data_IF_946664094849
#
_entry.id   IF_946664094849
#
_cell.length_a   1.000
_cell.length_b   1.000
_cell.length_c   1.000
_cell.angle_alpha   90.00
_cell.angle_beta   90.00
_cell.angle_gamma   90.00
#
_symmetry.space_group_name_H-M   'P 1'
#
loop_
_entity.id
_entity.type
_entity.pdbx_description
1 polymer ?
#
# COMPACT_ATOMS: atom_id res chain seq x y z
N UNK A 1 -24.52 -10.84 -57.58
CA UNK A 1 -23.70 -11.81 -57.35
C UNK A 1 -23.66 -12.52 -56.08
N UNK A 2 -24.21 -14.37 -55.94
CA UNK A 2 -24.34 -14.73 -54.74
C UNK A 2 -23.35 -15.22 -53.89
N UNK A 3 -23.38 -15.64 -53.22
CA UNK A 3 -22.60 -16.21 -52.02
C UNK A 3 -21.52 -17.35 -52.81
N UNK A 4 -22.40 -18.31 -53.46
CA UNK A 4 -22.24 -19.56 -54.28
C UNK A 4 -21.24 -18.96 -55.28
N UNK A 5 -21.80 -18.20 -56.06
CA UNK A 5 -20.67 -17.27 -57.36
C UNK A 5 -19.14 -17.42 -56.77
N UNK A 6 -18.88 -16.73 -55.66
CA UNK A 6 -17.90 -16.34 -55.18
C UNK A 6 -16.68 -17.19 -54.55
N UNK A 7 -17.33 -18.22 -53.93
CA UNK A 7 -16.67 -19.44 -53.61
C UNK A 7 -16.36 -20.66 -54.83
N UNK A 8 -17.37 -20.53 -56.04
CA UNK A 8 -16.64 -21.20 -57.64
C UNK A 8 -15.39 -20.71 -58.07
N UNK A 9 -16.06 -19.25 -57.74
CA UNK A 9 -14.80 -18.32 -58.79
C UNK A 9 -12.97 -17.93 -58.08
N UNK A 10 -12.53 -19.23 -56.70
CA UNK A 10 -11.34 -19.27 -56.11
C UNK A 10 -10.68 -18.00 -55.74
N UNK A 11 -11.76 -17.09 -55.66
CA UNK A 11 -11.43 -15.83 -54.93
C UNK A 11 -10.71 -15.89 -53.66
N UNK A 12 -9.42 -15.56 -52.98
CA UNK A 12 -9.60 -16.15 -51.54
C UNK A 12 -10.37 -15.22 -50.48
N UNK A 13 -11.07 -15.99 -49.68
CA UNK A 13 -12.07 -15.82 -48.66
C UNK A 13 -11.71 -14.59 -47.85
N UNK A 14 -11.90 -13.77 -48.00
CA UNK A 14 -11.50 -12.43 -47.23
C UNK A 14 -12.74 -12.88 -46.12
N UNK A 15 -12.17 -12.97 -44.93
CA UNK A 15 -13.13 -12.88 -43.54
C UNK A 15 -14.41 -11.64 -43.82
N UNK A 16 -15.24 -11.65 -43.59
CA UNK A 16 -16.07 -10.40 -43.63
C UNK A 16 -15.80 -9.35 -42.27
N UNK A 17 -16.14 -8.20 -42.81
CA UNK A 17 -15.56 -7.04 -42.07
C UNK A 17 -17.28 -7.36 -41.37
N UNK A 18 -16.50 -7.21 -40.14
CA UNK A 18 -17.46 -6.68 -38.39
C UNK A 18 -18.26 -5.89 -39.25
N UNK A 19 -19.59 -5.84 -38.62
CA UNK A 19 -20.69 -4.82 -38.77
C UNK A 19 -20.69 -3.96 -38.30
N UNK A 20 -20.52 -2.59 -38.43
CA UNK A 20 -20.59 -1.56 -37.65
C UNK A 20 -21.57 -1.54 -36.87
N UNK A 21 -21.28 -1.11 -35.40
CA UNK A 21 -22.16 -0.98 -34.14
C UNK A 21 -23.11 0.07 -34.12
N UNK A 22 -23.48 0.15 -32.82
CA UNK A 22 -24.48 1.42 -33.14
C UNK A 22 -23.53 2.55 -32.17
N UNK A 23 -24.17 3.50 -32.65
CA UNK A 23 -22.73 5.34 -33.04
C UNK A 23 -22.53 5.33 -30.91
N UNK A 24 -21.21 6.02 -30.83
CA UNK A 24 -20.73 6.01 -29.36
C UNK A 24 -22.04 7.05 -28.78
N UNK A 25 -22.12 7.07 -27.56
CA UNK A 25 -23.02 8.19 -26.90
C UNK A 25 -21.72 9.02 -26.89
N UNK A 26 -20.78 9.00 -26.91
CA UNK A 26 -19.72 9.82 -26.59
C UNK A 26 -18.71 10.23 -28.03
N UNK A 27 -18.75 11.50 -28.39
CA UNK A 27 -18.57 12.20 -29.66
C UNK A 27 -16.85 11.97 -29.26
N UNK A 28 -16.16 11.93 -30.26
CA UNK A 28 -14.82 12.25 -30.05
C UNK A 28 -14.38 13.83 -29.39
N UNK A 29 -14.48 14.43 -29.68
CA UNK A 29 -14.98 15.98 -28.72
C UNK A 29 -14.79 15.79 -27.37
N UNK A 30 -16.04 15.01 -27.13
CA UNK A 30 -16.10 15.23 -25.45
C UNK A 30 -15.36 13.65 -24.85
N UNK A 31 -14.60 12.88 -25.88
CA UNK A 31 -13.47 12.08 -25.07
C UNK A 31 -12.49 12.83 -24.48
N UNK A 32 -11.96 13.89 -25.78
CA UNK A 32 -10.65 14.24 -25.42
C UNK A 32 -11.22 15.07 -24.29
N UNK A 33 -12.21 16.09 -24.41
CA UNK A 33 -12.50 16.97 -23.27
C UNK A 33 -12.51 16.39 -22.01
N UNK A 34 -13.15 15.04 -21.25
CA UNK A 34 -13.06 14.23 -20.87
C UNK A 34 -11.10 14.12 -19.93
N UNK A 35 -10.59 13.28 -20.99
CA UNK A 35 -9.09 13.22 -20.91
C UNK A 35 -8.70 14.37 -20.36
N UNK A 36 -8.48 15.19 -20.95
CA UNK A 36 -7.86 16.75 -20.35
C UNK A 36 -8.66 17.86 -19.13
N UNK A 37 -9.68 16.83 -18.73
CA UNK A 37 -10.50 17.61 -17.48
C UNK A 37 -9.62 16.66 -16.27
N UNK A 38 -9.11 15.02 -16.49
CA UNK A 38 -9.05 13.97 -15.56
C UNK A 38 -7.36 14.20 -15.64
N UNK A 39 -6.71 14.95 -16.90
CA UNK A 39 -5.67 15.00 -16.42
C UNK A 39 -5.02 16.40 -15.84
N UNK A 40 -6.12 17.53 -15.86
CA UNK A 40 -5.49 18.25 -15.04
C UNK A 40 -6.35 18.17 -13.08
N UNK A 41 -7.36 17.27 -12.99
CA UNK A 41 -7.55 17.25 -11.66
C UNK A 41 -7.52 15.58 -11.53
N UNK A 42 -6.08 15.31 -10.86
CA UNK A 42 -6.24 13.83 -10.45
C UNK A 42 -6.76 13.24 -9.25
N UNK A 43 -7.60 12.30 -9.38
CA UNK A 43 -8.60 11.86 -8.03
C UNK A 43 -9.77 11.88 -8.31
N UNK A 44 -10.24 12.75 -9.39
CA UNK A 44 -11.74 12.58 -9.47
C UNK A 44 -12.57 11.73 -10.06
N UNK A 45 -13.48 11.21 -9.46
CA UNK A 45 -14.50 9.88 -9.96
C UNK A 45 -14.92 10.26 -11.08
N UNK A 46 -15.86 8.66 -11.51
CA UNK A 46 -16.14 9.07 -12.89
C UNK A 46 -17.49 9.87 -12.76
N UNK A 47 -18.57 9.40 -11.37
CA UNK A 47 -19.54 10.43 -11.32
C UNK A 47 -19.38 11.68 -10.84
N UNK A 48 -18.06 12.45 -10.47
CA UNK A 48 -17.91 13.58 -10.41
C UNK A 48 -16.83 13.91 -11.73
N UNK A 49 -16.70 13.48 -12.62
CA UNK A 49 -16.46 13.85 -13.88
C UNK A 49 -17.74 14.59 -15.05
N UNK A 50 -18.61 12.96 -14.66
CA UNK A 50 -19.92 13.18 -15.24
C UNK A 50 -21.08 14.76 -15.13
N UNK A 51 -20.75 14.99 -13.71
CA UNK A 51 -21.52 16.06 -13.02
C UNK A 51 -20.57 17.27 -13.34
N UNK A 52 -19.99 17.00 -13.35
CA UNK A 52 -18.61 19.05 -13.75
C UNK A 52 -18.52 19.13 -15.27
N UNK A 53 -18.43 18.04 -15.98
CA UNK A 53 -18.50 18.26 -17.59
C UNK A 53 -19.65 18.15 -18.35
N UNK A 54 -20.95 18.21 -17.24
CA UNK A 54 -22.44 17.82 -17.84
C UNK A 54 -23.02 16.93 -18.54
N UNK A 55 -22.86 16.02 -18.78
CA UNK A 55 -22.49 14.67 -19.56
C UNK A 55 -23.79 13.81 -19.92
N UNK A 56 -24.48 14.05 -20.80
CA UNK A 56 -25.93 12.68 -20.73
C UNK A 56 -25.57 11.65 -20.67
N UNK A 57 -24.73 11.24 -19.79
CA UNK A 57 -24.60 9.78 -20.18
C UNK A 57 -24.30 9.09 -18.40
N UNK A 58 -24.27 8.11 -18.19
CA UNK A 58 -24.35 7.82 -16.97
C UNK A 58 -22.84 7.25 -16.44
N UNK A 59 -22.31 7.18 -15.09
CA UNK A 59 -20.72 7.17 -14.93
C UNK A 59 -20.42 5.56 -15.27
N UNK A 60 -21.15 4.47 -15.54
CA UNK A 60 -21.24 3.41 -16.34
C UNK A 60 -20.14 3.50 -17.74
N UNK A 61 -20.94 4.57 -18.18
CA UNK A 61 -20.48 5.01 -20.17
C UNK A 61 -19.16 5.59 -19.83
N UNK A 62 -18.84 6.00 -18.99
CA UNK A 62 -17.86 7.12 -18.94
C UNK A 62 -16.67 5.98 -18.40
N UNK A 63 -16.90 5.33 -17.14
CA UNK A 63 -15.80 4.00 -16.69
C UNK A 63 -15.41 3.04 -17.56
N UNK A 64 -16.58 2.24 -18.99
CA UNK A 64 -16.20 1.65 -20.09
C UNK A 64 -14.90 2.49 -21.45
N UNK A 65 -15.50 3.75 -21.27
CA UNK A 65 -14.57 4.62 -22.48
C UNK A 65 -13.48 4.68 -21.70
N UNK A 66 -13.40 5.15 -20.16
CA UNK A 66 -11.47 4.80 -19.83
C UNK A 66 -11.10 3.04 -19.59
N UNK A 67 -11.71 2.71 -19.20
CA UNK A 67 -10.92 1.48 -20.16
C UNK A 67 -10.70 0.77 -20.81
N UNK A 68 -11.10 1.31 -22.23
CA UNK A 68 -11.28 0.88 -23.31
C UNK A 68 -10.28 1.56 -23.97
N UNK A 69 -9.76 2.93 -22.95
CA UNK A 69 -8.84 4.03 -23.49
C UNK A 69 -7.19 3.66 -22.62
N UNK A 70 -7.43 2.13 -21.84
CA UNK A 70 -6.25 1.40 -20.83
C UNK A 70 -5.99 2.44 -19.53
N UNK A 71 -7.39 3.54 -19.23
CA UNK A 71 -7.27 3.53 -18.06
C UNK A 71 -7.32 2.46 -16.59
N UNK A 72 -6.37 2.32 -15.74
CA UNK A 72 -6.50 1.84 -14.21
C UNK A 72 -6.88 2.17 -13.23
N UNK A 73 -7.55 1.99 -13.00
CA UNK A 73 -7.59 2.37 -11.05
C UNK A 73 -6.33 2.67 -10.06
N UNK A 74 -5.87 4.04 -10.00
CA UNK A 74 -4.88 3.50 -9.15
C UNK A 74 -5.02 4.24 -7.64
N UNK A 75 -4.75 3.33 -6.36
CA UNK A 75 -4.42 3.93 -5.12
C UNK A 75 -3.84 5.04 -4.97
N UNK A 76 -4.24 6.53 -5.04
CA UNK A 76 -3.37 7.01 -4.13
C UNK A 76 -2.34 7.08 -2.92
N UNK A 77 -1.33 7.35 -3.11
CA UNK A 77 0.04 7.16 -2.07
C UNK A 77 -0.22 7.98 -1.21
N UNK A 78 -1.25 7.60 0.09
CA UNK A 78 -1.26 7.71 1.40
C UNK A 78 -0.69 8.08 2.48
N UNK A 79 0.82 8.31 1.61
CA UNK A 79 1.64 8.97 2.34
C UNK A 79 2.40 10.77 1.49
N UNK A 80 2.66 11.83 1.99
CA UNK A 80 2.93 12.33 1.90
C UNK A 80 4.50 12.62 1.18
N UNK A 81 5.25 12.51 -0.29
CA UNK A 81 6.49 12.25 -0.46
C UNK A 81 7.52 13.26 0.76
N UNK A 82 8.27 12.37 0.97
CA UNK A 82 9.17 13.28 2.01
C UNK A 82 10.05 14.24 1.48
N UNK A 83 10.00 15.47 1.56
CA UNK A 83 10.57 16.76 1.24
C UNK A 83 12.11 16.62 1.63
N UNK A 84 13.19 17.40 0.59
CA UNK A 84 14.73 17.38 1.17
C UNK A 84 14.98 17.77 2.56
N UNK A 85 14.27 18.06 2.93
CA UNK A 85 14.03 18.97 4.33
C UNK A 85 14.02 17.87 4.98
N UNK A 86 12.81 16.48 4.73
CA UNK A 86 12.71 16.03 5.85
C UNK A 86 13.76 14.77 5.89
N UNK A 87 14.02 14.66 4.64
CA UNK A 87 15.16 13.98 4.37
C UNK A 87 16.26 14.53 5.12
N UNK A 88 16.78 15.24 4.99
CA UNK A 88 18.05 16.10 5.80
C UNK A 88 18.06 16.17 7.20
N UNK A 89 15.83 16.41 7.53
CA UNK A 89 15.98 16.27 8.81
C UNK A 89 16.52 15.27 9.63
N UNK A 90 16.15 13.53 9.02
CA UNK A 90 16.06 12.14 9.26
C UNK A 90 17.46 11.71 9.48
N UNK A 91 18.09 12.44 8.41
CA UNK A 91 19.55 12.12 8.00
C UNK A 91 20.22 12.93 9.71
N UNK A 92 19.89 13.80 10.15
CA UNK A 92 20.81 15.10 11.19
C UNK A 92 20.32 13.76 12.40
N UNK A 93 19.06 13.84 12.34
CA UNK A 93 18.81 13.22 13.84
C UNK A 93 19.21 11.20 14.07
N UNK A 94 19.18 10.82 12.86
CA UNK A 94 19.95 9.24 12.83
C UNK A 94 21.35 9.28 12.84
N UNK A 95 22.12 10.71 12.93
CA UNK A 95 23.66 10.83 13.11
C UNK A 95 23.81 11.07 14.37
N UNK A 96 22.85 12.07 14.77
CA UNK A 96 23.20 12.75 16.31
C UNK A 96 22.55 10.90 17.30
N UNK A 97 21.87 9.99 16.76
CA UNK A 97 21.60 9.16 17.87
C UNK A 97 22.48 8.03 17.60
N UNK A 98 23.19 7.88 16.19
CA UNK A 98 24.19 7.15 16.22
C UNK A 98 25.38 7.60 17.05
N UNK A 99 26.02 8.40 17.43
CA UNK A 99 27.17 9.16 17.66
C UNK A 99 27.07 9.44 19.29
N UNK A 100 25.73 9.20 19.84
CA UNK A 100 25.11 9.10 21.49
C UNK A 100 24.13 8.03 21.52
N UNK A 101 24.37 6.37 20.84
CA UNK A 101 23.65 5.44 21.23
C UNK A 101 24.12 4.98 22.13
N UNK A 102 25.72 5.49 23.04
CA UNK A 102 26.65 4.97 23.76
C UNK A 102 26.87 6.37 24.91
N UNK A 103 25.85 6.96 25.29
CA UNK A 103 26.23 7.45 26.53
C UNK A 103 26.90 6.83 27.18
N UNK A 104 27.81 7.19 27.67
CA UNK A 104 28.79 6.58 28.58
C UNK A 104 28.28 6.34 29.78
N UNK A 105 27.15 6.91 30.25
CA UNK A 105 26.51 6.48 31.26
C UNK A 105 26.00 5.51 31.44
N UNK A 106 25.22 5.17 29.95
CA UNK A 106 24.86 3.64 30.45
C UNK A 106 25.15 2.23 30.25
N UNK A 107 26.11 2.14 29.16
CA UNK A 107 26.92 1.33 29.66
C UNK A 107 27.37 0.82 30.96
N UNK A 108 28.27 2.00 30.85
CA UNK A 108 28.87 2.05 32.87
C UNK A 108 27.84 1.05 33.79
N UNK A 109 26.22 2.01 33.68
CA UNK A 109 25.50 1.15 34.50
C UNK A 109 25.00 0.27 34.38
N UNK A 110 25.29 0.22 33.39
CA UNK A 110 24.60 -1.75 33.10
C UNK A 110 25.71 -2.91 33.35
N UNK A 111 27.20 -2.36 33.21
CA UNK A 111 28.07 -3.16 33.86
C UNK A 111 28.34 -3.12 35.61
N UNK A 112 27.91 -1.88 35.90
CA UNK A 112 27.47 -1.96 37.72
C UNK A 112 26.52 -2.83 37.84
N UNK A 113 25.43 -3.13 37.26
CA UNK A 113 24.41 -4.14 37.43
C UNK A 113 24.75 -5.39 36.75
N UNK A 114 25.69 -5.66 36.71
CA UNK A 114 26.52 -7.28 35.99
C UNK A 114 25.77 -7.76 34.54
N UNK A 115 25.33 -6.74 33.88
CA UNK A 115 24.46 -7.39 32.93
C UNK A 115 25.44 -6.53 31.60
N UNK A 116 25.90 -7.90 31.06
CA UNK A 116 27.46 -8.03 29.65
C UNK A 116 26.28 -6.91 28.38
N UNK A 117 26.71 -5.90 28.00
CA UNK A 117 25.91 -5.19 27.13
C UNK A 117 26.67 -6.12 25.79
N UNK A 118 26.08 -6.30 24.58
CA UNK A 118 26.57 -6.87 23.49
C UNK A 118 26.39 -5.63 22.16
N UNK A 119 27.90 -5.98 21.48
CA UNK A 119 28.04 -4.90 20.35
C UNK A 119 26.93 -5.21 19.71
N UNK A 120 25.96 -4.13 19.26
CA UNK A 120 24.25 -4.43 18.01
C UNK A 120 24.92 -3.87 16.86
N UNK A 121 24.97 -3.94 15.98
CA UNK A 121 24.70 -3.57 14.83
C UNK A 121 23.64 -2.14 14.63
N UNK A 122 23.99 -1.01 14.39
CA UNK A 122 23.35 -0.08 14.17
C UNK A 122 22.32 -0.03 13.09
N UNK A 123 21.12 0.24 12.92
CA UNK A 123 19.96 0.14 11.81
C UNK A 123 19.49 -1.17 11.75
N UNK A 124 19.54 -2.21 12.72
CA UNK A 124 19.48 -3.72 12.36
C UNK A 124 17.72 -3.64 13.56
N UNK A 125 16.83 -3.75 12.86
CA UNK A 125 15.57 -3.72 13.50
C UNK A 125 15.07 -4.89 13.11
N UNK A 126 15.53 -5.56 12.07
CA UNK A 126 15.32 -7.15 12.25
C UNK A 126 16.20 -8.12 13.02
N UNK A 127 16.78 -7.90 13.52
CA UNK A 127 17.18 -8.31 14.79
C UNK A 127 16.78 -8.25 16.16
N UNK A 128 15.99 -7.25 16.10
CA UNK A 128 15.33 -7.09 17.51
C UNK A 128 13.99 -7.66 17.99
N UNK A 129 14.26 -8.58 19.05
CA UNK A 129 13.26 -9.69 19.28
C UNK A 129 11.57 -8.52 19.68
N UNK A 130 12.13 -7.42 20.31
CA UNK A 130 10.32 -6.95 20.37
C UNK A 130 9.64 -6.42 19.31
N UNK A 131 10.26 -6.62 18.18
CA UNK A 131 9.13 -6.02 17.25
C UNK A 131 8.12 -7.08 16.84
N UNK A 132 8.82 -8.32 16.97
CA UNK A 132 7.88 -9.48 16.60
C UNK A 132 6.83 -9.68 17.62
N UNK A 133 7.48 -9.13 18.59
CA UNK A 133 6.71 -9.08 20.14
C UNK A 133 5.42 -7.64 19.50
N UNK A 134 6.27 -6.79 19.65
CA UNK A 134 4.68 -5.89 19.34
C UNK A 134 4.31 -6.19 18.31
N UNK A 135 4.91 -6.75 17.15
CA UNK A 135 4.03 -7.07 16.35
C UNK A 135 2.59 -8.42 16.28
N UNK A 136 2.52 -9.47 17.61
CA UNK A 136 1.95 -10.51 18.10
C UNK A 136 1.44 -9.43 19.14
N UNK A 137 1.57 -8.14 19.67
CA UNK A 137 0.47 -7.34 20.80
C UNK A 137 -0.33 -6.71 20.08
N UNK A 138 -0.14 -5.86 19.09
CA UNK A 138 -0.82 -5.25 18.19
C UNK A 138 -2.04 -6.01 16.84
N UNK A 139 -1.67 -7.75 16.57
CA UNK A 139 -2.87 -8.40 16.59
C UNK A 139 -3.70 -9.04 17.47
N UNK A 140 -3.09 -9.00 18.55
CA UNK A 140 -3.53 -9.38 19.93
C UNK A 140 -5.06 -8.27 20.26
N UNK A 141 -4.77 -7.05 19.55
CA UNK A 141 -5.29 -5.96 20.20
C UNK A 141 -6.16 -5.48 19.25
N UNK A 142 -5.76 -5.60 18.09
CA UNK A 142 -6.71 -4.86 16.75
C UNK A 142 -7.24 -6.27 16.10
N UNK A 143 -6.65 -7.60 16.26
CA UNK A 143 -7.12 -8.05 15.11
C UNK A 143 -8.79 -8.32 15.15
N UNK A 144 -9.31 -8.95 13.54
CA UNK A 144 -10.46 -8.62 13.32
C UNK A 144 -11.38 -8.99 13.74
N UNK A 145 -11.13 -10.17 14.77
CA UNK A 145 -12.53 -10.77 16.03
C UNK A 145 -12.58 -9.83 17.25
N UNK A 146 -11.75 -8.84 17.16
CA UNK A 146 -11.73 -7.74 18.39
C UNK A 146 -12.23 -6.77 18.50
N UNK A 147 -13.10 -6.40 19.29
CA UNK A 147 -14.08 -5.19 19.44
C UNK A 147 -13.27 -3.95 18.90
N UNK A 148 -13.46 -2.31 18.41
CA UNK A 148 -13.04 -1.27 18.09
C UNK A 148 -13.15 -1.06 19.75
N UNK A 149 -11.33 0.24 19.89
CA UNK A 149 -11.32 0.75 21.08
C UNK A 149 -11.79 1.67 20.57
N UNK A 150 -12.45 2.59 21.75
CA UNK A 150 -12.46 3.81 21.86
C UNK A 150 -12.15 4.86 23.01
N UNK A 151 -11.34 4.09 23.80
CA UNK A 151 -10.73 4.75 24.61
C UNK A 151 -9.11 4.27 24.67
N UNK A 152 -8.56 5.69 25.73
CA UNK A 152 -7.04 5.41 26.05
C UNK A 152 -7.24 4.05 27.40
N UNK A 153 -8.27 4.14 27.57
CA UNK A 153 -7.64 2.97 28.96
C UNK A 153 -8.17 1.71 28.70
N UNK A 154 -9.31 1.54 27.97
CA UNK A 154 -9.50 0.36 26.94
C UNK A 154 -8.18 -0.78 26.06
N UNK A 155 -7.69 0.50 25.84
CA UNK A 155 -6.18 0.46 24.93
C UNK A 155 -5.65 -0.21 25.79
N UNK A 156 -4.84 0.46 27.11
CA UNK A 156 -3.77 0.00 28.25
C UNK A 156 -4.63 -1.37 28.52
N UNK A 157 -5.47 -1.51 28.86
CA UNK A 157 -6.39 -2.72 29.86
C UNK A 157 -6.30 -4.03 28.86
N UNK A 158 -6.36 -4.01 26.93
CA UNK A 158 -6.07 -4.74 26.35
C UNK A 158 -4.87 -4.98 26.33
N UNK A 159 -4.04 -4.35 26.29
CA UNK A 159 -2.02 -4.51 25.58
C UNK A 159 -1.99 -4.92 27.26
N UNK A 160 -2.25 -4.42 27.94
CA UNK A 160 -1.73 -5.22 29.53
C UNK A 160 -2.38 -6.97 29.41
N UNK A 161 -3.76 -7.25 29.42
CA UNK A 161 -3.83 -8.56 29.09
C UNK A 161 -3.59 -9.34 28.19
N UNK A 162 -3.30 -8.47 27.20
CA UNK A 162 -2.57 -9.69 25.70
C UNK A 162 -1.12 -9.82 26.12
N UNK A 163 -0.30 -9.25 27.11
CA UNK A 163 0.73 -8.92 27.54
C UNK A 163 0.95 -9.91 28.59
N UNK A 164 0.17 -10.26 29.45
CA UNK A 164 0.07 -10.96 30.75
C UNK A 164 0.13 -12.77 30.15
N UNK A 165 -0.99 -12.59 29.05
CA UNK A 165 -1.84 -14.01 28.29
C UNK A 165 -0.98 -14.46 27.50
N UNK A 166 0.25 -13.68 27.24
CA UNK A 166 1.35 -14.26 26.03
C UNK A 166 1.79 -15.52 26.59
N UNK A 167 1.66 -16.39 25.62
CA UNK A 167 2.63 -17.74 25.63
C UNK A 167 3.53 -17.54 25.85
N UNK A 168 4.99 -18.61 27.03
CA UNK A 168 5.98 -18.26 26.72
C UNK A 168 6.67 -19.07 25.49
N UNK A 169 6.01 -19.53 24.73
CA UNK A 169 6.61 -20.61 23.25
C UNK A 169 6.69 -19.36 22.43
N UNK A 170 5.65 -18.19 22.75
CA UNK A 170 6.37 -16.87 21.63
C UNK A 170 7.31 -16.07 21.83
N UNK A 171 7.35 -16.16 23.19
CA UNK A 171 9.30 -15.47 23.38
C UNK A 171 9.86 -16.38 22.75
N UNK A 172 9.78 -17.38 23.45
CA UNK A 172 11.12 -18.59 22.78
C UNK A 172 11.35 -18.52 21.32
N UNK A 173 9.91 -18.93 20.49
CA UNK A 173 10.22 -18.65 19.13
C UNK A 173 10.86 -16.95 18.56
N UNK A 174 10.65 -15.93 19.12
CA UNK A 174 10.52 -14.81 19.02
C UNK A 174 12.59 -14.77 19.03
N UNK A 175 13.00 -15.08 19.77
CA UNK A 175 14.36 -15.44 20.40
C UNK A 175 15.21 -16.60 19.36
N UNK A 176 14.45 -16.92 19.19
CA UNK A 176 14.82 -18.77 18.64
C UNK A 176 14.49 -18.42 16.76
N UNK A 177 13.91 -17.37 16.08
CA UNK A 177 14.17 -16.63 15.15
C UNK A 177 15.06 -16.08 15.04
N UNK A 178 15.60 -14.92 16.07
CA UNK A 178 17.25 -14.27 15.79
C UNK A 178 18.45 -15.32 15.16
N UNK A 179 18.76 -15.72 15.88
CA UNK A 179 20.16 -17.34 15.65
C UNK A 179 19.68 -17.80 14.33
N UNK A 180 18.64 -17.80 13.77
CA UNK A 180 18.36 -18.04 12.61
C UNK A 180 18.30 -17.45 11.40
N UNK A 181 18.08 -15.49 11.67
CA UNK A 181 18.38 -14.54 11.28
C UNK A 181 20.03 -14.31 11.21
N UNK A 182 20.78 -14.30 11.77
CA UNK A 182 22.25 -13.81 12.24
C UNK A 182 22.49 -15.35 10.93
N UNK A 183 22.50 -16.31 10.14
CA UNK A 183 23.21 -16.93 9.45
C UNK A 183 22.46 -17.33 8.45
N UNK A 184 21.57 -16.75 7.92
CA UNK A 184 21.39 -16.34 6.44
C UNK A 184 22.20 -15.07 6.03
#
# INVERSE_FOLDING_TARGET
KSAVSRVLSGKPTTTPKKKPGSPSKLDERTKRRIVRYMQANIGVTAPSVVASLQLGVSPQTLRRFLNAEGASYASLKTSPPLSDAHKASRVRFAKYHLDNHTDFSTTEWFQGQGVTTTEWPSLSPDLNPIENIWAYLVKQVYGPDKPNITCKAQLRSRLWHAWETMPKAVIGNCVGSMTRRLTQ
#
